data_IF_352360251977
#
_entry.id   IF_352360251977
#
_cell.length_a   1.000
_cell.length_b   1.000
_cell.length_c   1.000
_cell.angle_alpha   90.00
_cell.angle_beta   90.00
_cell.angle_gamma   90.00
#
_symmetry.space_group_name_H-M   'P 1'
#
loop_
_entity.id
_entity.type
_entity.pdbx_description
1 polymer ?
#
# COMPACT_ATOMS: atom_id res chain seq x y z
N UNK A 1 -0.51 16.50 7.58
CA UNK A 1 -0.80 15.04 8.14
C UNK A 1 -1.25 14.26 6.83
N UNK A 2 -2.39 14.87 6.43
CA UNK A 2 -3.48 13.49 5.35
C UNK A 2 -2.40 13.39 4.44
N UNK A 3 -2.04 14.31 3.62
CA UNK A 3 -0.56 14.18 2.41
C UNK A 3 0.13 13.63 2.77
N UNK A 4 0.69 13.22 4.09
CA UNK A 4 1.55 12.30 4.25
C UNK A 4 0.72 10.56 3.78
N UNK A 5 -0.26 10.79 4.79
CA UNK A 5 -0.71 9.31 4.55
C UNK A 5 -1.15 8.97 3.04
N UNK A 6 -1.52 9.71 2.20
CA UNK A 6 -2.14 9.75 1.24
C UNK A 6 -0.31 9.33 0.43
N UNK A 7 0.88 9.93 0.58
CA UNK A 7 1.58 9.40 -0.16
C UNK A 7 2.17 8.07 0.32
N UNK A 8 2.10 7.78 1.77
CA UNK A 8 2.49 6.35 2.54
C UNK A 8 1.29 5.20 1.63
N UNK A 9 0.49 5.58 1.44
CA UNK A 9 -0.91 4.12 0.43
C UNK A 9 0.22 4.26 -0.93
N UNK A 10 0.18 5.71 -1.44
CA UNK A 10 0.79 4.99 -3.15
C UNK A 10 2.29 4.29 -2.81
N UNK A 11 2.60 4.77 -1.92
CA UNK A 11 4.04 4.02 -1.72
C UNK A 11 3.83 2.69 -1.75
N UNK A 12 2.91 2.29 -0.76
CA UNK A 12 2.75 0.75 -0.13
C UNK A 12 2.26 -0.51 -1.79
N UNK A 13 0.98 0.47 -2.35
CA UNK A 13 0.50 0.18 -3.76
C UNK A 13 1.58 -0.18 -4.76
N UNK A 14 2.48 0.85 -4.66
CA UNK A 14 4.11 0.70 -5.69
C UNK A 14 4.67 -1.10 -5.01
N UNK A 15 4.64 -0.86 -3.46
CA UNK A 15 5.51 -1.99 -3.13
C UNK A 15 4.52 -3.48 -3.74
N UNK A 16 3.10 -3.33 -3.11
CA UNK A 16 2.30 -4.58 -3.50
C UNK A 16 2.55 -4.85 -5.50
N UNK A 17 2.17 -3.85 -6.51
CA UNK A 17 2.61 -4.04 -7.42
C UNK A 17 4.22 -4.42 -8.06
N UNK A 18 5.22 -4.70 -7.35
CA UNK A 18 6.14 -5.39 -7.56
C UNK A 18 5.95 -6.75 -6.53
N UNK A 19 5.39 -6.98 -5.60
CA UNK A 19 5.14 -7.89 -4.93
C UNK A 19 4.47 -8.99 -6.25
N UNK A 20 3.92 -8.69 -6.51
CA UNK A 20 2.65 -9.22 -7.48
C UNK A 20 3.78 -9.72 -8.83
N UNK A 21 4.36 -8.69 -9.33
CA UNK A 21 4.82 -9.05 -10.10
C UNK A 21 6.19 -10.15 -10.46
N UNK A 22 6.77 -9.88 -9.18
CA UNK A 22 7.83 -10.95 -8.36
C UNK A 22 6.92 -12.30 -8.10
N UNK A 23 5.70 -12.20 -7.54
CA UNK A 23 5.48 -13.71 -7.57
C UNK A 23 4.88 -14.34 -9.17
N UNK A 24 4.33 -13.73 -10.15
CA UNK A 24 4.15 -14.19 -11.02
C UNK A 24 5.45 -14.54 -12.52
N UNK A 25 6.12 -14.14 -11.66
CA UNK A 25 7.93 -13.70 -13.17
C UNK A 25 8.81 -14.56 -12.66
N UNK A 26 8.74 -14.86 -11.16
CA UNK A 26 10.19 -15.18 -10.38
C UNK A 26 11.07 -16.31 -11.22
N UNK A 27 12.02 -16.31 -11.42
CA UNK A 27 13.35 -15.29 -10.82
C UNK A 27 13.43 -14.03 -11.65
N UNK A 28 13.20 -12.88 -10.91
CA UNK A 28 12.65 -11.64 -12.43
C UNK A 28 13.82 -10.75 -11.61
N UNK A 29 14.77 -9.82 -12.59
CA UNK A 29 15.69 -8.70 -12.20
C UNK A 29 15.09 -7.43 -12.30
N UNK A 30 15.75 -6.36 -11.56
CA UNK A 30 15.59 -4.90 -10.94
C UNK A 30 15.41 -4.36 -12.55
N UNK A 31 15.64 -4.55 -13.96
CA UNK A 31 15.48 -3.92 -15.05
C UNK A 31 13.76 -4.60 -15.73
N UNK A 32 14.33 -5.97 -15.82
CA UNK A 32 12.73 -6.09 -16.09
C UNK A 32 11.35 -6.23 -15.45
N UNK A 33 11.21 -5.96 -13.98
CA UNK A 33 10.83 -5.63 -13.09
C UNK A 33 10.17 -4.06 -13.52
N UNK A 34 11.29 -3.02 -13.67
CA UNK A 34 11.38 -1.66 -14.40
C UNK A 34 10.35 -2.01 -15.43
N UNK A 35 10.72 -2.94 -16.71
CA UNK A 35 10.01 -2.90 -18.11
C UNK A 35 8.75 -2.77 -17.96
N UNK A 36 8.23 -3.78 -17.26
CA UNK A 36 7.11 -4.37 -17.40
C UNK A 36 5.69 -3.80 -16.51
N UNK A 37 5.99 -3.41 -15.50
CA UNK A 37 5.60 -1.83 -14.54
C UNK A 37 5.60 -0.62 -14.87
N UNK A 38 6.65 -0.22 -15.60
CA UNK A 38 6.69 0.97 -16.58
C UNK A 38 7.09 1.91 -15.03
N UNK A 39 7.99 1.58 -13.91
CA UNK A 39 8.22 1.83 -13.30
C UNK A 39 9.80 2.51 -13.25
N UNK A 40 10.37 3.30 -12.86
CA UNK A 40 11.89 3.68 -12.91
C UNK A 40 12.62 2.24 -12.24
N UNK A 41 13.95 2.46 -12.46
CA UNK A 41 14.25 1.18 -11.93
C UNK A 41 14.82 1.74 -10.48
N UNK A 42 15.33 2.25 -10.10
CA UNK A 42 15.90 3.24 -8.64
C UNK A 42 14.28 2.90 -8.06
N UNK A 43 13.04 3.09 -8.27
CA UNK A 43 12.34 2.73 -7.70
C UNK A 43 11.68 1.58 -7.11
N UNK A 44 12.10 0.92 -8.27
CA UNK A 44 11.59 -0.54 -8.58
C UNK A 44 12.62 -1.45 -7.44
N UNK A 45 14.04 -0.97 -7.37
CA UNK A 45 15.25 -1.25 -6.53
C UNK A 45 15.04 -1.08 -4.74
N UNK A 46 14.05 0.48 -5.02
CA UNK A 46 14.06 0.81 -3.43
C UNK A 46 12.39 0.01 -3.17
N UNK A 47 11.93 -0.36 -3.64
CA UNK A 47 10.39 -1.60 -3.29
C UNK A 47 11.39 -3.02 -2.90
N UNK A 48 11.92 -3.46 -3.61
CA UNK A 48 12.77 -5.06 -3.47
C UNK A 48 13.42 -4.67 -2.64
N UNK A 49 14.15 -3.44 -2.15
CA UNK A 49 14.71 -3.93 -0.86
C UNK A 49 13.91 -3.66 0.75
N UNK A 50 13.04 -2.54 0.62
CA UNK A 50 11.96 -3.02 1.64
C UNK A 50 11.23 -4.25 1.72
N UNK A 51 11.08 -4.68 0.90
CA UNK A 51 10.56 -6.10 0.81
C UNK A 51 11.14 -7.58 1.49
N UNK A 52 12.47 -6.85 0.60
CA UNK A 52 13.56 -7.89 1.32
C UNK A 52 13.67 -8.00 2.46
N UNK A 53 13.77 -6.67 3.15
CA UNK A 53 13.66 -6.89 4.80
C UNK A 53 12.96 -6.78 5.21
N UNK A 54 11.61 -6.86 4.92
CA UNK A 54 10.35 -7.45 5.37
C UNK A 54 10.06 -9.01 5.10
N UNK A 55 10.80 -9.74 4.71
CA UNK A 55 10.96 -10.99 4.10
C UNK A 55 9.91 -11.76 3.13
N UNK A 56 9.28 -10.78 2.71
CA UNK A 56 8.65 -11.07 1.46
C UNK A 56 9.26 -11.64 0.01
N UNK A 57 10.38 -11.15 -0.01
CA UNK A 57 11.28 -11.64 -1.40
C UNK A 57 12.66 -11.78 -0.52
N UNK A 58 13.61 -12.74 -1.47
CA UNK A 58 14.78 -13.09 -1.30
C UNK A 58 15.56 -12.75 -2.71
N UNK A 59 17.00 -11.76 -2.42
CA UNK A 59 17.72 -11.74 -3.35
C UNK A 59 18.47 -13.32 -4.15
N UNK A 60 18.33 -13.45 -5.03
CA UNK A 60 18.97 -14.19 -6.21
C UNK A 60 20.05 -13.70 -7.07
N UNK A 61 21.17 -14.70 -7.68
CA UNK A 61 21.97 -14.30 -8.55
C UNK A 61 20.70 -14.37 -10.15
N UNK A 62 19.86 -14.29 -9.97
CA UNK A 62 19.20 -14.97 -11.24
C UNK A 62 17.79 -13.54 -11.21
N UNK A 63 17.97 -13.39 -9.87
CA UNK A 63 16.58 -11.78 -9.94
C UNK A 63 15.88 -12.40 -8.32
N UNK A 64 15.15 -11.29 -7.78
CA UNK A 64 14.55 -11.38 -6.77
C UNK A 64 13.14 -12.71 -7.26
N UNK A 65 13.05 -13.13 -5.88
CA UNK A 65 12.23 -14.55 -5.76
C UNK A 65 11.52 -14.35 -4.56
N UNK A 66 10.01 -14.54 -4.74
CA UNK A 66 9.33 -14.37 -3.35
C UNK A 66 8.98 -15.50 -2.34
N UNK A 67 8.59 -15.30 -0.85
CA UNK A 67 8.69 -16.13 -0.13
C UNK A 67 7.05 -16.75 -0.05
N UNK A 68 7.19 -17.45 0.48
CA UNK A 68 5.81 -18.03 1.49
C UNK A 68 4.92 -16.91 1.80
N UNK A 69 5.43 -16.01 2.48
CA UNK A 69 4.88 -14.92 3.54
C UNK A 69 4.70 -13.95 2.24
N UNK A 70 4.87 -13.68 0.58
CA UNK A 70 4.32 -12.81 0.20
C UNK A 70 3.35 -13.32 0.14
N UNK A 71 2.74 -15.11 -0.72
CA UNK A 71 1.89 -15.34 -1.08
C UNK A 71 0.70 -15.03 -0.44
N UNK A 72 1.19 -15.16 1.11
CA UNK A 72 0.03 -15.14 2.30
C UNK A 72 -0.25 -13.55 2.26
N UNK A 73 0.66 -12.87 2.02
CA UNK A 73 0.23 -11.04 1.99
C UNK A 73 -0.70 -11.07 1.02
N UNK A 74 -0.44 -11.23 0.22
CA UNK A 74 -1.77 -11.49 -1.23
C UNK A 74 -2.86 -11.92 -1.18
N UNK A 75 -2.83 -13.42 -0.52
CA UNK A 75 -3.70 -14.18 0.00
C UNK A 75 -4.94 -13.09 0.91
N UNK A 76 -4.39 -12.58 1.58
CA UNK A 76 -5.26 -11.69 3.39
C UNK A 76 -5.65 -10.27 2.36
N UNK A 77 -4.89 -9.50 1.10
CA UNK A 77 -4.68 -8.52 0.93
C UNK A 77 -6.12 -7.77 0.46
N UNK A 78 -6.84 -8.48 0.02
CA UNK A 78 -8.42 -7.77 -0.09
C UNK A 78 -9.27 -7.89 1.24
N UNK A 79 -9.20 -8.69 2.16
CA UNK A 79 -9.85 -8.16 3.79
C UNK A 79 -9.16 -7.11 4.50
N UNK A 80 -7.71 -6.82 4.18
CA UNK A 80 -6.76 -6.21 4.75
C UNK A 80 -7.39 -4.82 4.55
N UNK A 81 -7.65 -4.60 3.14
CA UNK A 81 -7.54 -3.67 2.21
C UNK A 81 -9.31 -2.99 2.78
N UNK A 82 -9.96 -4.27 3.35
CA UNK A 82 -11.99 -3.56 3.29
C UNK A 82 -11.87 -3.63 4.98
N UNK A 83 -10.75 -3.71 5.64
CA UNK A 83 -10.54 -3.22 7.24
C UNK A 83 -10.50 -1.78 7.23
N UNK A 84 -9.19 -1.89 6.31
CA UNK A 84 -8.97 -0.09 5.94
C UNK A 84 -9.61 0.88 5.59
N UNK A 85 -10.32 0.55 5.07
CA UNK A 85 -11.22 1.72 3.95
C UNK A 85 -12.83 1.58 4.95
N UNK A 86 -13.64 0.09 5.81
CA UNK A 86 -14.35 0.58 6.86
C UNK A 86 -13.53 1.44 7.93
N UNK A 87 -12.32 1.35 8.24
CA UNK A 87 -11.48 2.61 9.61
C UNK A 87 -11.30 3.99 9.50
N UNK A 88 -11.33 4.33 7.54
CA UNK A 88 -11.13 5.77 7.19
C UNK A 88 -12.65 6.21 7.30
N UNK A 89 -13.58 5.32 6.82
CA UNK A 89 -15.07 5.35 6.92
C UNK A 89 -15.30 6.46 7.98
N UNK A 90 -14.90 5.12 8.67
CA UNK A 90 -15.15 5.59 10.49
C UNK A 90 -14.57 7.06 10.87
N UNK A 91 -13.82 7.23 10.04
CA UNK A 91 -12.84 8.60 10.62
C UNK A 91 -13.63 9.41 9.81
N UNK A 92 -13.92 9.46 8.74
CA UNK A 92 -14.88 10.59 8.20
C UNK A 92 -16.60 10.86 8.79
N UNK A 93 -16.79 9.86 8.83
CA UNK A 93 -18.48 9.70 9.93
C UNK A 93 -17.97 10.67 11.27
N UNK A 94 -17.39 10.33 11.90
CA UNK A 94 -16.74 10.95 13.49
C UNK A 94 -16.74 12.61 13.08
N UNK A 95 -15.83 12.89 11.84
CA UNK A 95 -15.60 14.26 11.45
C UNK A 95 -16.99 15.34 10.96
N UNK A 96 -17.62 14.48 10.14
CA UNK A 96 -19.35 15.00 10.23
C UNK A 96 -19.95 15.22 10.81
N UNK A 97 -20.29 14.42 11.65
CA UNK A 97 -20.91 14.34 12.95
C UNK A 97 -20.71 15.68 13.95
N UNK A 98 -19.52 15.79 14.25
CA UNK A 98 -18.72 16.82 15.04
C UNK A 98 -19.09 17.94 14.37
N UNK A 99 -18.96 18.42 12.59
CA UNK A 99 -19.11 19.53 12.16
C UNK A 99 -20.88 19.48 12.43
N UNK A 100 -21.82 18.57 12.59
CA UNK A 100 -23.06 19.53 12.61
C UNK A 100 -23.65 19.50 14.20
N UNK A 101 -22.93 19.32 15.22
CA UNK A 101 -23.11 19.70 16.39
C UNK A 101 -22.52 20.66 16.82
N UNK A 102 -21.56 21.72 16.11
CA UNK A 102 -21.20 23.22 16.26
C UNK A 102 -22.16 23.92 15.70
N UNK A 103 -22.79 23.54 15.04
CA UNK A 103 -24.05 24.38 13.76
C UNK A 103 -25.41 24.53 14.92
N UNK A 104 -25.88 23.77 15.75
CA UNK A 104 -27.04 24.02 16.76
C UNK A 104 -26.99 24.85 17.76
N UNK A 105 -26.14 25.27 17.70
CA UNK A 105 -25.99 26.50 19.29
C UNK A 105 -26.16 28.00 18.67
N UNK A 106 -26.28 28.01 17.15
CA UNK A 106 -26.06 29.80 16.93
C UNK A 106 -27.58 29.68 16.31
N UNK A 107 -28.91 29.22 16.47
CA UNK A 107 -29.83 29.89 16.19
C UNK A 107 -30.86 29.87 17.16
N UNK A 108 -30.63 30.18 17.84
CA UNK A 108 -31.82 29.94 19.00
C UNK A 108 -31.64 31.60 19.88
N UNK A 109 -31.18 32.37 19.88
CA UNK A 109 -31.46 33.91 20.05
C UNK A 109 -32.54 35.06 19.17
N UNK A 110 -33.40 34.78 18.66
CA UNK A 110 -34.11 36.05 18.24
C UNK A 110 -35.77 35.58 18.79
#
# INVERSE_FOLDING_TARGET
>A
MIQKLMNEVELVARHLEVIRAVLDNQPIGILKLSEILGIPSHRVRYSLKVLEHSGYIKASPAGAVATEKAAELIGSLNEDLDSLIKLIESVKTRQDEAGRSGKKVQGEQD
#
